data_IF_688881537801
#
_entry.id   IF_688881537801
#
_cell.length_a   1.000
_cell.length_b   1.000
_cell.length_c   1.000
_cell.angle_alpha   90.00
_cell.angle_beta   90.00
_cell.angle_gamma   90.00
#
_symmetry.space_group_name_H-M   'P 1'
#
loop_
_entity.id
_entity.type
_entity.pdbx_description
1 polymer ?
#
# COMPACT_ATOMS: atom_id res chain seq x y z
N UNK A 1 -18.58 36.59 -17.78
CA UNK A 1 -17.65 37.20 -17.37
C UNK A 1 -17.48 35.51 -17.90
N UNK A 2 -17.30 34.20 -18.79
CA UNK A 2 -16.81 32.81 -19.03
C UNK A 2 -15.53 32.93 -18.41
N UNK A 3 -15.37 32.27 -17.55
CA UNK A 3 -13.98 31.94 -17.46
C UNK A 3 -13.69 30.23 -18.11
N UNK A 4 -13.11 30.75 -19.17
CA UNK A 4 -12.54 29.26 -19.95
C UNK A 4 -11.98 28.84 -19.07
N UNK A 5 -12.31 27.32 -18.73
CA UNK A 5 -11.31 26.80 -18.18
C UNK A 5 -10.30 26.06 -19.27
N UNK A 6 -9.01 25.95 -18.56
CA UNK A 6 -8.14 25.90 -19.22
C UNK A 6 -8.22 24.44 -19.86
N UNK A 7 -7.71 24.78 -21.14
CA UNK A 7 -7.96 23.03 -22.04
C UNK A 7 -7.57 21.93 -21.62
N UNK A 8 -6.60 21.57 -20.88
CA UNK A 8 -5.74 20.93 -20.29
C UNK A 8 -6.36 20.14 -18.83
N UNK A 9 -7.66 20.88 -18.38
CA UNK A 9 -8.29 20.14 -17.52
C UNK A 9 -9.19 19.33 -17.79
N UNK A 10 -8.85 17.88 -17.92
CA UNK A 10 -10.41 16.93 -18.26
C UNK A 10 -12.02 17.23 -17.35
N UNK A 11 -12.49 17.49 -18.63
CA UNK A 11 -14.12 17.50 -18.01
C UNK A 11 -14.57 16.35 -17.36
N UNK A 12 -14.27 16.16 -15.58
CA UNK A 12 -14.76 15.13 -15.06
C UNK A 12 -16.16 15.31 -15.14
N UNK A 13 -16.12 14.04 -15.46
CA UNK A 13 -17.85 13.14 -15.38
C UNK A 13 -18.19 12.97 -14.48
N UNK A 14 -19.50 13.03 -13.49
CA UNK A 14 -19.83 12.59 -12.65
C UNK A 14 -19.51 11.84 -11.63
N UNK A 15 -19.79 10.40 -12.67
CA UNK A 15 -19.24 9.11 -12.30
C UNK A 15 -17.69 9.31 -11.61
N UNK A 16 -16.55 9.95 -12.61
CA UNK A 16 -15.50 10.47 -11.72
C UNK A 16 -15.22 10.79 -10.94
N UNK A 17 -16.06 12.01 -10.87
CA UNK A 17 -15.65 12.93 -9.52
C UNK A 17 -16.15 11.99 -8.39
N UNK A 18 -17.18 11.03 -8.61
CA UNK A 18 -17.72 9.99 -7.43
C UNK A 18 -16.56 9.22 -7.17
N UNK A 19 -15.90 8.72 -7.99
CA UNK A 19 -14.92 7.76 -7.54
C UNK A 19 -13.85 8.16 -7.17
N UNK A 20 -12.83 9.82 -7.59
CA UNK A 20 -12.17 10.42 -6.62
C UNK A 20 -12.76 10.93 -5.44
N UNK A 21 -13.84 11.27 -5.04
CA UNK A 21 -14.25 11.02 -3.58
C UNK A 21 -14.19 9.65 -2.96
N UNK A 22 -14.53 8.80 -3.47
CA UNK A 22 -14.41 7.19 -3.17
C UNK A 22 -12.57 7.15 -2.76
N UNK A 23 -12.07 7.32 -3.50
CA UNK A 23 -10.58 7.03 -3.57
C UNK A 23 -9.83 7.91 -2.57
N UNK A 24 -10.13 9.71 -2.01
CA UNK A 24 -10.07 10.64 -0.95
C UNK A 24 -10.15 10.03 0.18
N UNK A 25 -11.36 9.13 0.34
CA UNK A 25 -11.89 8.55 1.43
C UNK A 25 -11.09 7.62 1.50
N UNK A 26 -10.76 6.66 0.99
CA UNK A 26 -10.04 5.25 1.64
C UNK A 26 -8.73 5.65 1.88
N UNK A 27 -7.99 6.53 1.13
CA UNK A 27 -6.95 7.41 1.52
C UNK A 27 -7.12 8.31 3.17
N UNK A 28 -7.76 9.15 2.56
CA UNK A 28 -7.85 9.09 4.53
C UNK A 28 -7.77 8.38 5.23
N UNK A 29 -8.72 7.23 5.64
CA UNK A 29 -9.50 6.36 6.47
C UNK A 29 -8.22 5.39 6.57
N UNK A 30 -8.15 4.71 5.63
CA UNK A 30 -7.22 3.34 5.13
C UNK A 30 -6.17 3.30 5.16
N UNK A 31 -6.01 3.85 3.80
CA UNK A 31 -4.80 3.24 2.78
C UNK A 31 -3.91 4.20 3.01
N UNK A 32 -2.66 4.50 4.01
CA UNK A 32 -1.73 5.25 4.35
C UNK A 32 -2.22 6.55 5.78
N UNK A 33 -3.59 6.65 5.72
CA UNK A 33 -4.24 7.62 6.91
C UNK A 33 -4.43 7.30 7.98
N UNK A 34 -5.71 7.43 8.62
CA UNK A 34 -6.26 7.34 9.90
C UNK A 34 -5.43 5.97 10.38
N UNK A 35 -6.06 4.52 9.89
CA UNK A 35 -6.05 3.21 10.25
C UNK A 35 -4.14 3.25 10.37
N UNK A 36 -3.55 3.87 9.25
CA UNK A 36 -2.22 3.58 9.21
C UNK A 36 -1.77 3.84 10.11
N UNK A 37 -1.96 4.90 10.89
CA UNK A 37 -1.13 5.72 12.13
C UNK A 37 -1.56 4.59 13.51
N UNK A 38 -3.36 4.79 13.42
CA UNK A 38 -3.62 4.49 14.76
C UNK A 38 -3.93 2.68 15.18
N UNK A 39 -4.19 1.42 14.11
CA UNK A 39 -4.23 0.50 14.44
C UNK A 39 -3.17 -0.37 15.38
N UNK A 40 -2.03 0.07 14.83
CA UNK A 40 -1.18 -0.64 15.65
C UNK A 40 -0.69 -0.24 17.46
N UNK A 41 -1.16 1.31 17.49
CA UNK A 41 -0.81 2.01 18.58
C UNK A 41 -1.86 1.65 19.25
N UNK A 42 -3.41 1.33 18.77
CA UNK A 42 -4.25 0.93 19.38
C UNK A 42 -3.86 -0.74 20.23
N UNK A 43 -3.51 -1.50 19.14
CA UNK A 43 -2.84 -2.91 19.65
C UNK A 43 -2.10 -2.90 20.90
N UNK A 44 -1.01 -1.55 20.97
CA UNK A 44 -0.47 -1.65 22.37
C UNK A 44 -0.95 -0.99 23.48
N UNK A 45 -2.01 -0.20 23.50
CA UNK A 45 -2.92 -0.69 24.37
C UNK A 45 -3.62 -0.73 24.86
N UNK A 46 -4.54 -2.21 24.25
CA UNK A 46 -4.35 -3.43 24.52
C UNK A 46 -4.17 -4.49 25.05
N UNK A 47 -2.35 -3.79 25.15
CA UNK A 47 -1.13 -4.64 26.27
C UNK A 47 -0.77 -5.92 24.86
N UNK A 48 -1.04 -6.15 23.87
CA UNK A 48 -0.24 -6.54 22.45
C UNK A 48 0.79 -6.23 22.79
N UNK A 49 1.98 -7.25 22.44
CA UNK A 49 3.53 -7.20 22.05
C UNK A 49 3.78 -7.33 20.56
N UNK A 50 4.80 -6.70 20.31
CA UNK A 50 5.32 -6.72 18.92
C UNK A 50 5.19 -8.44 18.37
N UNK A 51 5.12 -9.31 18.80
CA UNK A 51 5.03 -10.60 17.96
C UNK A 51 3.23 -10.78 17.77
N UNK A 52 2.21 -10.27 18.90
CA UNK A 52 0.64 -10.52 18.19
C UNK A 52 -0.11 -9.40 17.23
N UNK A 53 1.17 -8.08 17.42
CA UNK A 53 1.24 -7.03 16.07
C UNK A 53 1.22 -7.76 15.05
N UNK A 54 2.79 -8.10 14.84
CA UNK A 54 3.51 -8.98 14.18
C UNK A 54 2.29 -9.83 13.11
N UNK A 55 1.31 -10.90 14.22
CA UNK A 55 0.42 -11.91 13.57
C UNK A 55 -0.73 -11.57 12.95
N UNK A 56 -1.07 -9.79 13.73
CA UNK A 56 -2.39 -9.52 13.22
C UNK A 56 -2.14 -9.07 11.83
N UNK A 57 -1.26 -7.93 11.95
CA UNK A 57 -1.12 -7.45 10.72
C UNK A 57 -0.39 -8.46 9.24
N UNK A 58 -0.16 -9.86 9.75
CA UNK A 58 0.41 -10.56 9.04
C UNK A 58 -1.21 -11.72 8.37
N UNK A 59 -2.00 -11.48 9.34
CA UNK A 59 -3.40 -12.39 8.93
C UNK A 59 -4.01 -11.26 7.69
N UNK A 60 -3.63 -9.79 7.82
CA UNK A 60 -4.36 -9.22 7.18
C UNK A 60 -3.71 -8.78 5.72
N UNK A 61 -2.27 -9.25 5.58
CA UNK A 61 -1.55 -8.73 4.47
C UNK A 61 -1.18 -10.21 3.51
N UNK A 62 -1.40 -11.36 4.25
CA UNK A 62 -1.84 -12.61 3.68
C UNK A 62 -3.53 -12.92 3.56
N UNK A 63 -4.06 -12.13 3.80
CA UNK A 63 -5.84 -11.79 3.44
C UNK A 63 -5.54 -11.20 1.75
N UNK A 64 -5.03 -10.16 2.33
CA UNK A 64 -5.14 -9.45 0.92
C UNK A 64 -3.93 -10.25 -0.38
N UNK A 65 -2.79 -10.80 -0.28
CA UNK A 65 -2.37 -11.39 -1.48
C UNK A 65 -2.98 -12.64 -1.47
N UNK A 66 -3.68 -13.29 -0.90
CA UNK A 66 -4.58 -14.17 -1.48
C UNK A 66 -5.52 -13.96 -2.58
N UNK A 67 -6.52 -12.56 -1.72
CA UNK A 67 -7.59 -12.45 -2.17
C UNK A 67 -7.05 -11.48 -3.76
N UNK A 68 -5.92 -11.14 -4.03
CA UNK A 68 -5.88 -10.38 -5.61
C UNK A 68 -6.16 -11.09 -6.62
N UNK A 69 -5.57 -12.21 -6.52
CA UNK A 69 -5.94 -13.18 -7.93
C UNK A 69 -7.42 -13.49 -8.15
N UNK A 70 -7.93 -13.94 -7.17
CA UNK A 70 -9.65 -14.26 -7.26
C UNK A 70 -10.44 -12.70 -7.28
N UNK A 71 -9.90 -11.78 -6.84
CA UNK A 71 -10.56 -10.27 -7.11
C UNK A 71 -10.74 -9.97 -8.17
N UNK A 72 -9.52 -9.87 -9.27
CA UNK A 72 -9.51 -9.58 -10.32
C UNK A 72 -10.76 -10.77 -11.07
N UNK A 73 -10.73 -11.94 -10.97
CA UNK A 73 -11.35 -13.48 -11.66
C UNK A 73 -13.03 -12.98 -11.12
N UNK A 74 -13.31 -12.42 -9.89
CA UNK A 74 -14.49 -12.28 -10.17
C UNK A 74 -15.28 -10.34 -10.53
N UNK A 75 -14.39 -9.56 -10.16
CA UNK A 75 -14.37 -8.11 -10.70
C UNK A 75 -14.98 -8.59 -12.39
N UNK A 76 -14.14 -9.14 -13.35
CA UNK A 76 -14.31 -9.38 -14.64
C UNK A 76 -15.87 -10.71 -15.29
N UNK A 77 -16.45 -11.30 -13.87
CA UNK A 77 -17.52 -11.99 -14.29
C UNK A 77 -18.71 -11.20 -13.90
N UNK A 78 -18.49 -10.41 -12.79
CA UNK A 78 -19.80 -9.82 -12.19
C UNK A 78 -19.56 -8.15 -12.09
N UNK A 79 -18.56 -7.70 -12.77
CA UNK A 79 -18.34 -6.52 -13.22
C UNK A 79 -17.69 -5.66 -11.90
N UNK A 80 -16.34 -5.05 -12.44
CA UNK A 80 -15.79 -3.82 -11.40
C UNK A 80 -16.54 -3.66 -10.41
N UNK A 81 -17.47 -2.54 -10.52
CA UNK A 81 -17.87 -1.78 -9.77
C UNK A 81 -18.82 -2.41 -8.77
N UNK A 82 -19.78 -3.76 -8.52
CA UNK A 82 -20.31 -4.23 -7.75
C UNK A 82 -19.22 -4.56 -6.88
N UNK A 83 -17.52 -5.07 -7.13
CA UNK A 83 -16.64 -5.77 -6.39
C UNK A 83 -16.27 -4.73 -5.98
N UNK A 84 -16.00 -3.63 -6.24
CA UNK A 84 -16.00 -2.46 -5.79
C UNK A 84 -16.80 -2.38 -4.67
N UNK A 85 -17.95 -2.09 -4.52
CA UNK A 85 -18.94 -2.17 -3.46
C UNK A 85 -18.82 -3.22 -2.60
N UNK A 86 -18.51 -4.28 -2.66
CA UNK A 86 -18.29 -5.63 -2.19
C UNK A 86 -17.29 -5.16 -0.83
N UNK A 87 -15.67 -4.79 -1.60
CA UNK A 87 -14.64 -4.64 -0.99
C UNK A 87 -15.14 -3.67 -0.24
N UNK A 88 -15.86 -2.35 -0.29
CA UNK A 88 -16.08 -1.31 0.43
C UNK A 88 -16.92 -1.51 1.80
N UNK A 89 -17.68 -2.54 1.54
CA UNK A 89 -18.59 -2.98 2.55
C UNK A 89 -17.79 -3.79 3.37
N UNK A 90 -16.95 -4.83 3.37
CA UNK A 90 -16.00 -5.81 3.74
C UNK A 90 -14.79 -4.43 4.46
N UNK A 91 -14.54 -3.71 3.85
CA UNK A 91 -13.63 -2.47 4.51
C UNK A 91 -14.53 -1.72 5.72
N UNK A 92 -15.72 -1.70 4.94
CA UNK A 92 -16.41 -0.80 6.75
C UNK A 92 -16.89 -1.59 7.54
N UNK A 93 -17.30 -2.56 7.61
CA UNK A 93 -17.51 -4.10 8.60
C UNK A 93 -15.75 -4.10 8.93
N UNK A 94 -14.99 -4.32 8.56
CA UNK A 94 -13.67 -4.66 9.23
C UNK A 94 -13.40 -3.62 10.22
N UNK A 95 -13.26 -2.49 9.32
CA UNK A 95 -12.90 -1.09 10.15
C UNK A 95 -13.87 -0.62 10.93
N UNK A 96 -15.19 -0.61 10.83
CA UNK A 96 -15.83 -0.42 12.81
C UNK A 96 -16.27 -1.97 13.44
N UNK A 97 -16.00 -3.49 12.77
CA UNK A 97 -16.11 -3.95 13.87
C UNK A 97 -14.57 -4.55 14.66
N UNK A 98 -13.30 -3.76 13.82
CA UNK A 98 -12.00 -4.08 14.38
C UNK A 98 -12.15 -3.60 16.11
N UNK A 99 -12.22 -2.17 16.38
CA UNK A 99 -11.88 -1.38 17.28
C UNK A 99 -12.89 -1.71 19.12
N UNK A 100 -14.09 -2.78 18.41
CA UNK A 100 -14.48 -2.83 19.27
C UNK A 100 -14.12 -4.35 19.95
N UNK A 101 -12.91 -4.84 19.81
CA UNK A 101 -11.54 -5.74 20.32
C UNK A 101 -11.45 -5.59 21.87
N UNK A 102 -11.55 -3.97 22.20
CA UNK A 102 -11.57 -3.55 23.53
C UNK A 102 -12.67 -3.84 24.81
N UNK A 103 -14.06 -4.10 23.71
CA UNK A 103 -14.97 -4.48 24.68
C UNK A 103 -15.19 -6.04 24.67
N UNK A 104 -14.19 -6.78 24.39
CA UNK A 104 -14.42 -8.33 24.39
C UNK A 104 -13.74 -9.09 25.76
N UNK A 105 -14.07 -10.09 25.76
CA UNK A 105 -13.20 -10.88 26.73
C UNK A 105 -11.62 -11.01 26.51
N UNK A 106 -10.72 -11.17 27.00
CA UNK A 106 -9.51 -11.33 26.62
C UNK A 106 -9.55 -12.96 25.44
N UNK A 107 -10.36 -13.46 25.85
CA UNK A 107 -9.84 -14.99 25.20
C UNK A 107 -10.67 -14.60 24.13
N UNK A 108 -11.32 -14.02 23.34
CA UNK A 108 -11.77 -13.74 22.08
C UNK A 108 -11.30 -12.53 21.40
N UNK A 109 -10.49 -11.52 22.06
CA UNK A 109 -10.09 -10.19 21.57
C UNK A 109 -8.93 -10.72 20.33
N UNK A 110 -8.19 -11.78 20.66
CA UNK A 110 -7.41 -11.70 19.60
C UNK A 110 -7.97 -12.71 18.15
N UNK A 111 -8.97 -13.75 18.66
CA UNK A 111 -9.61 -14.37 17.36
C UNK A 111 -10.22 -13.17 16.90
N UNK A 112 -11.05 -11.95 17.37
CA UNK A 112 -11.81 -11.15 16.68
C UNK A 112 -10.89 -10.10 15.87
N UNK A 113 -9.94 -9.87 16.00
CA UNK A 113 -8.87 -8.77 15.75
C UNK A 113 -8.27 -9.71 14.34
N UNK A 114 -7.67 -11.04 14.18
CA UNK A 114 -7.59 -11.83 13.58
C UNK A 114 -8.12 -11.80 12.20
N UNK A 115 -9.62 -11.79 12.38
CA UNK A 115 -10.89 -12.54 11.54
C UNK A 115 -10.96 -10.66 11.13
N UNK A 116 -11.24 -9.76 11.87
CA UNK A 116 -11.61 -8.11 11.24
C UNK A 116 -10.23 -7.98 10.16
N UNK A 117 -9.41 -8.03 10.77
CA UNK A 117 -7.76 -6.98 10.01
C UNK A 117 -8.23 -8.29 8.52
N UNK A 118 -8.30 -9.57 8.60
CA UNK A 118 -8.59 -10.57 7.46
C UNK A 118 -9.92 -9.92 6.50
N UNK A 119 -10.86 -9.42 7.38
CA UNK A 119 -11.75 -8.99 6.30
C UNK A 119 -11.83 -7.51 5.73
N UNK A 120 -11.04 -6.60 6.50
CA UNK A 120 -10.84 -5.45 6.17
C UNK A 120 -9.71 -5.09 4.69
N UNK A 121 -8.61 -6.01 4.70
CA UNK A 121 -7.61 -6.68 3.55
C UNK A 121 -8.25 -7.10 2.91
N UNK A 122 -9.15 -8.34 2.84
CA UNK A 122 -10.15 -8.73 1.42
C UNK A 122 -10.56 -7.57 1.12
N UNK A 123 -11.44 -7.14 1.87
CA UNK A 123 -11.75 -5.68 0.99
C UNK A 123 -11.31 -5.14 0.50
N UNK A 124 -9.80 -4.44 0.76
CA UNK A 124 -9.15 -3.70 0.09
C UNK A 124 -7.77 -4.61 -1.08
N UNK A 125 -8.31 -5.88 -1.46
CA UNK A 125 -7.94 -6.55 -2.15
C UNK A 125 -9.06 -6.33 -3.36
N UNK A 126 -10.19 -6.40 -3.10
CA UNK A 126 -11.24 -6.24 -3.83
C UNK A 126 -12.19 -5.02 -4.32
N UNK A 127 -11.36 -4.09 -3.37
CA UNK A 127 -11.26 -2.68 -4.04
C UNK A 127 -10.12 -2.44 -5.17
N UNK A 128 -9.27 -2.20 -4.75
CA UNK A 128 -7.79 -1.96 -5.44
C UNK A 128 -7.95 -2.44 -6.49
N UNK A 129 -7.95 -4.00 -6.55
CA UNK A 129 -7.27 -5.17 -7.72
C UNK A 129 -8.72 -4.55 -8.90
N UNK A 130 -10.04 -3.68 -8.60
CA UNK A 130 -10.75 -3.50 -9.40
C UNK A 130 -10.96 -2.03 -9.65
N UNK A 131 -10.23 -1.20 -8.82
CA UNK A 131 -9.72 -0.16 -9.79
C UNK A 131 -9.61 0.13 -11.20
N UNK A 132 -8.05 0.12 -11.49
CA UNK A 132 -8.01 0.11 -13.05
C UNK A 132 -8.52 -0.63 -13.78
N UNK A 133 -9.47 -1.53 -13.82
CA UNK A 133 -10.38 -1.50 -14.71
C UNK A 133 -11.52 -1.09 -14.86
N UNK A 134 -12.27 -0.77 -13.56
CA UNK A 134 -13.34 0.38 -13.52
C UNK A 134 -13.06 1.35 -14.30
N UNK A 135 -11.47 1.89 -13.84
CA UNK A 135 -11.60 3.49 -14.58
C UNK A 135 -11.55 3.73 -16.17
N UNK A 136 -10.74 2.28 -16.54
CA UNK A 136 -10.45 1.80 -17.93
C UNK A 136 -12.05 1.91 -18.70
N UNK A 137 -13.17 1.02 -18.37
CA UNK A 137 -14.37 1.31 -18.58
C UNK A 137 -14.92 2.62 -18.69
N UNK A 138 -14.52 3.56 -17.51
CA UNK A 138 -15.47 4.86 -17.21
C UNK A 138 -14.51 5.94 -18.63
N UNK A 139 -13.50 5.87 -18.55
CA UNK A 139 -12.95 7.17 -19.17
C UNK A 139 -12.21 6.66 -20.84
N UNK A 140 -12.35 7.63 -21.46
CA UNK A 140 -12.03 7.77 -23.08
C UNK A 140 -10.47 7.30 -22.58
N UNK A 141 -9.90 6.77 -23.79
CA UNK A 141 -8.14 6.33 -23.86
C UNK A 141 -7.20 7.60 -23.72
N UNK A 142 -7.66 8.69 -24.44
CA UNK A 142 -6.71 9.72 -24.34
C UNK A 142 -6.79 10.23 -22.86
N UNK A 143 -7.68 10.60 -22.28
CA UNK A 143 -7.66 11.20 -20.76
C UNK A 143 -6.89 10.19 -19.49
N UNK A 144 -7.12 8.76 -19.73
CA UNK A 144 -6.34 7.51 -18.79
C UNK A 144 -5.31 8.17 -18.21
N UNK A 145 -4.01 8.39 -18.61
CA UNK A 145 -2.77 8.37 -17.69
C UNK A 145 -3.31 9.80 -17.00
N UNK A 146 -4.08 10.56 -17.09
CA UNK A 146 -3.77 11.89 -16.68
C UNK A 146 -4.82 11.13 -15.41
N UNK A 147 -5.48 10.66 -15.36
CA UNK A 147 -7.00 10.34 -14.32
C UNK A 147 -5.99 9.20 -13.17
N UNK A 148 -5.01 8.18 -13.63
CA UNK A 148 -4.49 7.46 -13.09
C UNK A 148 -3.03 8.34 -12.00
N UNK A 149 -2.72 9.65 -12.95
CA UNK A 149 -2.14 10.46 -12.13
C UNK A 149 -2.65 11.14 -11.16
N UNK A 150 -3.46 11.82 -11.30
CA UNK A 150 -4.52 12.63 -10.36
C UNK A 150 -5.19 11.56 -9.51
N UNK A 151 -5.55 10.23 -9.79
CA UNK A 151 -5.70 9.53 -8.51
C UNK A 151 -4.87 8.95 -7.35
N UNK A 152 -3.75 8.41 -8.05
CA UNK A 152 -2.40 8.83 -7.20
C UNK A 152 -1.98 10.27 -6.36
N UNK A 153 -2.10 11.42 -6.70
CA UNK A 153 -2.05 12.51 -6.46
C UNK A 153 -2.59 12.66 -5.35
N UNK A 154 -4.35 12.10 -5.59
CA UNK A 154 -5.33 12.34 -4.55
C UNK A 154 -4.94 11.50 -3.57
N UNK A 155 -5.27 10.36 -3.77
CA UNK A 155 -4.41 8.95 -2.33
C UNK A 155 -3.95 9.65 -1.84
N UNK A 156 -2.51 10.03 -2.06
CA UNK A 156 -1.53 10.26 -1.17
C UNK A 156 -1.51 11.66 -0.46
N UNK A 157 -2.29 12.64 -1.27
CA UNK A 157 -3.21 13.89 -0.58
C UNK A 157 -3.71 13.63 0.83
N UNK A 158 -4.80 12.63 0.48
CA UNK A 158 -5.41 12.16 1.42
C UNK A 158 -5.39 11.33 2.45
N UNK A 159 -3.90 10.42 2.24
CA UNK A 159 -3.61 10.17 3.31
C UNK A 159 -2.54 10.82 4.35
N UNK A 160 -2.11 11.89 3.99
CA UNK A 160 -1.36 12.81 4.33
C UNK A 160 -2.28 13.57 5.28
N UNK A 161 -3.43 13.71 5.04
CA UNK A 161 -4.09 14.48 5.30
C UNK A 161 -5.00 13.48 6.57
N UNK A 162 -5.06 12.44 6.27
CA UNK A 162 -5.90 11.24 7.25
C UNK A 162 -4.66 10.87 8.22
N UNK A 163 -3.22 10.92 7.97
CA UNK A 163 -1.94 10.78 9.14
C UNK A 163 -1.96 11.65 9.84
N UNK A 164 -2.04 12.61 9.07
CA UNK A 164 -2.11 14.29 10.08
C UNK A 164 -2.91 14.47 11.29
N UNK A 165 -4.05 14.32 10.71
CA UNK A 165 -5.52 14.60 11.48
C UNK A 165 -5.77 13.15 12.44
N UNK A 166 -4.76 11.57 11.85
CA UNK A 166 -5.23 10.46 13.04
C UNK A 166 -4.21 10.65 14.08
N UNK A 167 -3.17 11.41 13.83
CA UNK A 167 -1.88 11.89 15.17
C UNK A 167 -2.87 12.56 16.18
N UNK A 168 -3.38 13.10 16.12
CA UNK A 168 -3.95 14.25 16.75
C UNK A 168 -5.08 13.89 17.28
N UNK A 169 -5.88 13.24 16.69
CA UNK A 169 -7.45 12.70 16.88
C UNK A 169 -7.58 11.70 18.61
N UNK A 170 -6.55 11.10 18.66
CA UNK A 170 -6.75 10.42 20.09
C UNK A 170 -6.50 11.31 21.30
N UNK A 171 -5.68 11.74 21.26
CA UNK A 171 -5.48 13.18 22.38
C UNK A 171 -6.80 14.45 22.52
N UNK A 172 -7.33 14.86 21.44
CA UNK A 172 -8.59 15.13 21.19
C UNK A 172 -9.78 14.92 21.82
N UNK A 173 -9.89 13.43 21.44
CA UNK A 173 -10.73 12.59 22.11
C UNK A 173 -10.65 12.31 23.63
N UNK A 174 -9.92 11.95 24.21
CA UNK A 174 -9.15 11.81 25.31
C UNK A 174 -9.32 12.95 26.28
N UNK A 175 -9.18 14.53 25.78
CA UNK A 175 -9.32 15.86 26.20
C UNK A 175 -10.81 16.14 26.34
N UNK A 176 -11.82 15.90 25.61
CA UNK A 176 -13.30 15.72 25.37
C UNK A 176 -13.99 14.87 26.45
N UNK A 177 -13.24 13.28 26.82
CA UNK A 177 -13.70 12.63 27.80
C UNK A 177 -13.53 12.54 28.86
N UNK A 178 -12.09 13.97 29.13
CA UNK A 178 -11.59 13.58 30.21
C UNK A 178 -11.01 12.31 30.65
N UNK A 179 -10.33 11.52 30.05
CA UNK A 179 -9.77 10.35 30.19
C UNK A 179 -8.59 10.32 29.81
N UNK A 180 -7.42 9.51 30.14
CA UNK A 180 -6.15 9.34 29.84
C UNK A 180 -5.08 9.05 28.35
N UNK A 181 -5.34 9.51 27.42
CA UNK A 181 -4.21 8.98 26.14
C UNK A 181 -3.91 8.01 26.25
N UNK A 182 -3.58 7.15 27.30
CA UNK A 182 -3.14 6.24 27.02
C UNK A 182 -3.72 4.84 27.46
N UNK A 183 -5.14 5.12 27.37
CA UNK A 183 -6.54 4.23 27.34
C UNK A 183 -6.61 3.67 25.77
N UNK A 184 -7.25 2.67 25.86
CA UNK A 184 -7.68 1.84 24.49
C UNK A 184 -8.67 2.84 23.73
N UNK A 185 -9.58 3.28 24.94
CA UNK A 185 -11.07 4.02 24.19
C UNK A 185 -10.73 5.58 23.70
N UNK A 186 -9.72 6.35 23.26
CA UNK A 186 -9.51 7.30 22.58
C UNK A 186 -9.39 6.76 21.19
N UNK A 187 -8.10 5.71 21.16
CA UNK A 187 -7.77 5.31 19.86
C UNK A 187 -9.09 4.36 19.19
N UNK A 188 -9.87 3.72 19.92
CA UNK A 188 -11.14 3.16 19.52
C UNK A 188 -12.14 3.65 18.67
N UNK A 189 -12.57 4.88 19.41
CA UNK A 189 -13.37 6.07 19.07
C UNK A 189 -12.93 6.83 17.32
N UNK A 190 -11.56 7.01 17.53
CA UNK A 190 -10.97 7.58 16.36
C UNK A 190 -10.60 6.58 15.35
N UNK A 191 -10.70 5.04 15.18
CA UNK A 191 -10.72 4.29 14.60
C UNK A 191 -11.90 3.91 13.58
N UNK A 192 -13.03 4.11 14.68
CA UNK A 192 -14.55 4.05 14.57
C UNK A 192 -14.85 4.84 13.33
N UNK A 193 -14.46 6.09 13.46
CA UNK A 193 -14.59 7.79 12.83
C UNK A 193 -14.41 7.14 11.60
N UNK A 194 -12.86 6.56 11.28
CA UNK A 194 -12.16 6.25 10.04
C UNK A 194 -12.93 5.31 9.04
N UNK A 195 -13.41 4.39 10.40
CA UNK A 195 -14.33 3.73 9.89
C UNK A 195 -15.37 3.86 8.96
N UNK A 196 -16.43 5.31 9.81
CA UNK A 196 -17.47 5.79 9.11
C UNK A 196 -17.26 6.68 7.76
N UNK A 197 -16.01 6.98 7.75
CA UNK A 197 -15.35 7.97 6.77
C UNK A 197 -15.43 6.88 5.41
N UNK A 198 -15.87 5.35 5.06
CA UNK A 198 -15.99 4.65 4.45
C UNK A 198 -17.13 4.25 3.64
N UNK A 199 -18.27 4.49 4.51
CA UNK A 199 -19.63 4.45 4.22
C UNK A 199 -19.70 5.75 3.00
N UNK A 200 -19.84 7.14 2.78
CA UNK A 200 -19.88 7.92 1.99
C UNK A 200 -18.85 7.33 0.87
N UNK A 201 -17.74 6.77 0.51
CA UNK A 201 -17.17 6.22 -0.09
C UNK A 201 -17.92 5.48 -1.27
N UNK A 202 -19.11 4.39 -0.17
CA UNK A 202 -19.37 3.04 -0.75
C UNK A 202 -20.67 4.38 -1.65
N UNK A 203 -21.35 5.20 -0.96
CA UNK A 203 -22.46 5.75 -1.77
C UNK A 203 -22.07 6.17 -2.79
N UNK A 204 -20.79 6.82 -3.20
CA UNK A 204 -19.89 7.69 -4.46
C UNK A 204 -19.89 6.41 -5.11
N UNK A 205 -19.53 5.04 -4.62
CA UNK A 205 -18.92 4.56 -5.86
C UNK A 205 -20.35 3.55 -6.38
N UNK A 206 -21.67 3.55 -5.74
CA UNK A 206 -22.82 2.88 -5.84
C UNK A 206 -23.48 3.93 -6.88
N UNK A 207 -23.18 5.15 -6.53
CA UNK A 207 -24.04 6.45 -7.54
C UNK A 207 -23.04 6.56 -9.04
N UNK A 208 -21.81 6.34 -9.13
CA UNK A 208 -20.60 6.17 -9.90
C UNK A 208 -21.67 5.55 -11.02
N UNK A 209 -22.08 5.64 -12.09
CA UNK A 209 -22.83 4.62 -13.46
C UNK A 209 -21.53 4.99 -14.76
N UNK A 210 -20.74 3.91 -14.69
CA UNK A 210 -19.74 3.97 -16.35
C UNK A 210 -21.03 4.56 -16.81
N UNK A 211 -20.65 5.42 -17.73
CA UNK A 211 -20.99 5.82 -19.27
C UNK A 211 -21.00 4.07 -20.02
N UNK A 212 -21.72 3.97 -20.60
CA UNK A 212 -21.67 2.66 -21.60
C UNK A 212 -21.15 3.18 -23.14
N UNK A 213 -19.57 3.10 -22.57
CA UNK A 213 -19.24 3.06 -23.57
C UNK A 213 -19.26 1.55 -24.15
N UNK A 214 -19.41 1.49 -25.85
CA UNK A 214 -18.93 0.10 -26.45
C UNK A 214 -18.27 -0.57 -26.09
N UNK A 215 -18.76 -1.82 -25.37
CA UNK A 215 -17.50 -2.85 -24.83
C UNK A 215 -16.96 -2.96 -26.13
N UNK A 216 -15.61 -3.05 -26.13
CA UNK A 216 -14.95 -3.44 -26.77
C UNK A 216 -14.57 -4.94 -26.18
N UNK A 217 -15.09 -6.23 -27.34
CA UNK A 217 -14.92 -7.67 -26.81
C UNK A 217 -13.83 -8.07 -27.02
N UNK A 218 -12.43 -7.03 -26.37
CA UNK A 218 -11.14 -7.85 -26.00
C UNK A 218 -11.82 -8.97 -25.30
N UNK A 219 -11.80 -10.57 -25.59
CA UNK A 219 -11.89 -11.79 -24.75
C UNK A 219 -11.36 -11.83 -23.32
N UNK A 220 -11.89 -11.53 -22.78
CA UNK A 220 -11.79 -11.40 -21.28
C UNK A 220 -11.66 -13.04 -21.12
N UNK A 221 -11.84 -13.77 -21.85
CA UNK A 221 -11.65 -15.22 -21.78
C UNK A 221 -10.42 -15.79 -22.05
N UNK A 222 -9.67 -14.83 -22.69
CA UNK A 222 -8.43 -15.26 -22.84
C UNK A 222 -7.23 -15.06 -21.22
N UNK A 223 -7.97 -14.22 -20.29
CA UNK A 223 -7.21 -14.28 -19.35
C UNK A 223 -7.48 -15.16 -18.15
N UNK A 224 -8.56 -16.19 -18.62
CA UNK A 224 -8.96 -17.01 -17.78
C UNK A 224 -7.62 -18.39 -18.03
N UNK A 225 -7.00 -18.68 -18.86
CA UNK A 225 -5.87 -19.75 -18.85
C UNK A 225 -4.66 -18.65 -19.76
N UNK A 226 -3.39 -18.41 -18.73
CA UNK A 226 -2.66 -18.13 -18.98
C UNK A 226 -1.81 -19.18 -20.15
N UNK A 227 -1.22 -18.95 -21.52
CA UNK A 227 -0.77 -19.58 -22.19
C UNK A 227 0.20 -20.67 -21.42
N UNK A 228 0.29 -22.08 -21.91
CA UNK A 228 1.14 -22.87 -21.43
C UNK A 228 2.64 -21.85 -21.01
N UNK A 229 3.04 -21.65 -19.22
CA UNK A 229 4.32 -20.64 -19.00
C UNK A 229 5.13 -21.67 -19.38
N UNK A 230 6.16 -21.59 -21.09
CA UNK A 230 7.35 -22.09 -21.48
C UNK A 230 8.27 -22.52 -19.90
N UNK A 231 8.50 -23.63 -20.17
CA UNK A 231 9.88 -24.25 -19.06
C UNK A 231 10.77 -23.37 -18.85
N UNK A 232 11.63 -22.57 -20.16
CA UNK A 232 12.53 -21.42 -19.85
C UNK A 232 12.21 -20.07 -19.68
N UNK A 233 10.55 -19.96 -19.16
CA UNK A 233 10.40 -18.54 -18.72
C UNK A 233 9.96 -18.92 -17.14
N UNK A 234 9.83 -19.98 -16.65
CA UNK A 234 9.78 -20.18 -15.12
C UNK A 234 11.17 -19.35 -14.77
N UNK A 235 12.47 -19.69 -14.60
CA UNK A 235 13.17 -19.87 -14.31
C UNK A 235 13.35 -18.34 -14.15
N UNK A 236 13.24 -17.31 -14.97
CA UNK A 236 12.68 -15.71 -15.22
C UNK A 236 11.91 -15.37 -13.97
N UNK A 237 10.84 -16.47 -14.27
CA UNK A 237 9.47 -15.46 -13.25
C UNK A 237 9.97 -16.20 -11.64
N UNK A 238 10.61 -17.48 -11.11
CA UNK A 238 11.17 -17.07 -9.93
C UNK A 238 12.25 -16.59 -9.95
N UNK A 239 13.10 -15.74 -10.29
CA UNK A 239 13.83 -14.53 -10.63
C UNK A 239 13.16 -13.60 -10.47
N UNK A 240 12.21 -13.35 -10.48
CA UNK A 240 11.60 -11.67 -10.77
C UNK A 240 11.19 -12.08 -9.33
N UNK A 241 10.19 -12.89 -9.06
CA UNK A 241 9.55 -13.48 -7.59
C UNK A 241 10.61 -12.86 -6.10
N UNK A 242 12.06 -13.68 -6.34
CA UNK A 242 12.75 -13.40 -5.32
C UNK A 242 13.45 -12.11 -5.67
N UNK A 243 14.20 -11.46 -6.41
CA UNK A 243 13.88 -10.03 -6.28
C UNK A 243 12.80 -8.97 -5.98
N UNK A 244 11.84 -8.98 -6.17
CA UNK A 244 10.55 -8.56 -5.71
C UNK A 244 10.11 -8.80 -4.05
N UNK A 245 10.79 -10.14 -3.18
CA UNK A 245 10.66 -10.22 -2.33
C UNK A 245 11.42 -9.75 -1.83
N UNK A 246 12.68 -9.59 -1.87
CA UNK A 246 13.92 -9.15 -1.04
C UNK A 246 13.87 -7.44 -1.59
N UNK A 247 13.40 -6.35 -2.56
CA UNK A 247 13.32 -5.73 -2.68
C UNK A 247 12.12 -4.54 -1.75
N UNK A 248 11.09 -5.37 -1.18
CA UNK A 248 10.16 -5.34 -0.80
C UNK A 248 10.24 -5.50 1.24
N UNK A 249 11.35 -5.98 1.33
CA UNK A 249 11.46 -6.51 2.70
C UNK A 249 11.53 -5.44 4.08
N UNK A 250 12.39 -4.52 3.24
CA UNK A 250 13.28 -3.38 4.30
C UNK A 250 12.17 -2.62 4.66
N UNK A 251 10.73 -2.12 3.22
CA UNK A 251 9.45 -1.46 3.01
C UNK A 251 8.43 -1.45 4.29
N UNK A 252 8.26 -3.43 4.40
CA UNK A 252 7.76 -3.89 5.03
C UNK A 252 8.16 -3.87 6.39
N UNK A 253 9.23 -3.83 6.65
CA UNK A 253 9.91 -4.16 8.25
C UNK A 253 9.38 -2.41 8.71
N UNK A 254 9.99 -1.97 8.01
CA UNK A 254 9.79 -0.14 8.69
C UNK A 254 8.56 0.80 8.73
N UNK A 255 7.63 0.04 7.51
CA UNK A 255 6.17 0.45 7.75
C UNK A 255 5.44 -0.19 8.72
N UNK A 256 5.81 -1.20 9.08
CA UNK A 256 5.27 -2.52 9.58
C UNK A 256 4.75 -1.50 11.20
N UNK A 257 6.32 -1.60 11.77
CA UNK A 257 6.72 -1.59 12.92
C UNK A 257 7.41 -0.50 13.43
N UNK A 258 7.19 1.00 12.43
CA UNK A 258 7.60 2.20 12.73
C UNK A 258 7.06 2.63 14.05
N UNK A 259 5.43 3.33 14.04
CA UNK A 259 4.90 3.42 14.81
C UNK A 259 4.78 3.10 16.17
N UNK A 260 4.92 1.68 16.06
CA UNK A 260 4.83 0.68 17.23
C UNK A 260 6.39 0.97 18.24
N UNK A 261 7.85 1.23 17.36
CA UNK A 261 8.86 1.66 17.69
C UNK A 261 8.91 2.77 18.09
N UNK A 262 8.24 3.83 17.53
CA UNK A 262 8.45 5.43 17.65
C UNK A 262 7.80 5.22 19.29
N UNK A 263 6.76 4.26 19.20
CA UNK A 263 5.97 5.03 21.08
C UNK A 263 6.42 4.16 22.13
N UNK A 264 6.65 2.01 21.66
CA UNK A 264 7.15 1.48 22.58
C UNK A 264 8.59 2.18 23.47
N UNK A 265 9.56 2.50 22.09
CA UNK A 265 11.51 2.28 22.66
C UNK A 265 11.52 4.10 22.99
N UNK A 266 10.93 4.62 22.02
CA UNK A 266 11.50 6.23 21.65
C UNK A 266 10.38 6.90 22.62
N UNK A 267 9.13 6.76 23.30
CA UNK A 267 8.19 7.29 24.05
C UNK A 267 7.67 8.32 23.03
N UNK A 268 7.31 8.34 22.21
CA UNK A 268 7.30 9.54 20.85
C UNK A 268 5.30 9.63 21.26
N UNK A 269 5.39 10.90 20.93
CA UNK A 269 3.91 11.07 21.40
C UNK A 269 2.88 10.70 19.66
N UNK A 270 1.65 10.11 19.80
CA UNK A 270 0.78 9.94 18.68
C UNK A 270 0.64 11.02 17.35
N UNK A 271 0.89 12.01 17.70
CA UNK A 271 0.90 13.68 17.05
C UNK A 271 1.74 13.79 15.99
N UNK A 272 3.33 13.35 17.02
CA UNK A 272 4.59 13.38 16.33
C UNK A 272 4.92 12.03 15.25
N UNK A 273 4.49 10.92 15.70
CA UNK A 273 4.16 9.64 15.41
C UNK A 273 3.33 10.12 13.56
N UNK A 274 2.16 10.57 14.04
CA UNK A 274 1.37 11.34 12.72
C UNK A 274 1.91 11.72 11.87
N UNK A 275 2.37 13.18 12.25
CA UNK A 275 3.58 13.66 11.36
C UNK A 275 4.17 13.44 10.72
N UNK A 276 5.10 12.37 11.26
CA UNK A 276 6.22 11.83 10.48
C UNK A 276 5.59 10.50 9.39
N UNK A 277 5.17 10.31 9.52
CA UNK A 277 3.98 9.15 8.90
C UNK A 277 3.71 9.95 7.42
N UNK A 278 2.62 11.67 8.05
CA UNK A 278 1.95 12.61 7.11
C UNK A 278 3.33 12.80 6.35
N UNK A 279 4.29 13.01 6.80
CA UNK A 279 5.75 13.86 6.11
C UNK A 279 5.98 13.08 5.02
N UNK A 280 6.19 11.70 5.64
CA UNK A 280 6.96 10.47 4.57
C UNK A 280 6.00 10.23 3.65
N UNK A 281 4.59 10.55 3.42
CA UNK A 281 3.41 10.15 2.20
C UNK A 281 4.04 11.38 1.30
N UNK A 282 3.86 12.62 1.92
CA UNK A 282 3.51 14.10 1.30
C UNK A 282 4.84 14.08 0.22
N UNK A 283 5.93 13.89 0.69
CA UNK A 283 7.43 13.72 0.32
C UNK A 283 7.75 12.62 -0.89
N UNK A 284 7.09 11.73 -0.52
CA UNK A 284 6.97 10.69 -1.45
C UNK A 284 6.45 10.73 -2.92
N UNK A 285 5.40 11.88 -2.80
CA UNK A 285 4.78 12.70 -4.19
C UNK A 285 5.95 12.94 -5.26
N UNK A 286 6.97 13.67 -4.93
CA UNK A 286 7.87 13.99 -5.30
C UNK A 286 8.90 13.13 -6.36
N UNK A 287 9.25 12.28 -5.06
CA UNK A 287 10.20 11.58 -5.56
C UNK A 287 9.52 10.36 -6.36
N UNK A 288 7.78 10.02 -6.45
CA UNK A 288 7.27 9.01 -7.86
C UNK A 288 7.27 9.91 -8.80
N UNK A 289 7.25 11.44 -9.06
CA UNK A 289 7.67 12.27 -9.84
C UNK A 289 9.39 12.37 -11.09
N UNK A 290 9.92 12.04 -10.25
CA UNK A 290 11.24 11.96 -10.54
C UNK A 290 11.77 10.77 -10.89
N UNK A 291 10.67 9.80 -10.74
CA UNK A 291 11.39 8.57 -11.63
C UNK A 291 11.27 8.58 -13.30
N UNK A 292 10.47 9.19 -13.59
CA UNK A 292 10.57 9.59 -15.18
C UNK A 292 11.87 10.22 -15.78
N UNK A 293 12.34 11.25 -15.00
CA UNK A 293 13.32 11.55 -15.31
C UNK A 293 14.78 10.87 -14.99
N UNK A 294 14.62 10.46 -14.04
CA UNK A 294 15.64 9.28 -13.43
C UNK A 294 16.05 8.51 -14.45
N UNK A 295 14.45 7.46 -14.91
CA UNK A 295 15.07 6.73 -15.99
C UNK A 295 15.50 7.00 -16.95
N UNK A 296 14.99 8.02 -17.67
CA UNK A 296 15.24 8.61 -19.02
C UNK A 296 16.85 9.08 -18.62
N UNK A 297 17.20 9.43 -17.44
CA UNK A 297 19.31 9.50 -17.57
C UNK A 297 19.70 8.10 -17.33
N UNK A 298 19.16 7.17 -16.59
CA UNK A 298 20.05 6.18 -15.98
C UNK A 298 19.41 4.73 -16.31
N UNK A 299 18.54 4.92 -17.14
CA UNK A 299 17.30 3.55 -17.65
C UNK A 299 16.95 2.88 -16.45
N UNK A 300 15.94 1.99 -16.64
CA UNK A 300 15.10 1.12 -15.84
C UNK A 300 15.90 0.62 -14.24
N UNK A 301 17.11 0.15 -15.11
CA UNK A 301 18.06 -1.27 -14.57
C UNK A 301 18.96 0.10 -12.97
N UNK A 302 19.51 1.22 -13.95
CA UNK A 302 20.07 1.87 -12.87
C UNK A 302 19.36 2.24 -11.98
N UNK A 303 18.06 3.22 -12.07
CA UNK A 303 17.60 3.51 -11.10
C UNK A 303 16.90 2.33 -9.64
N UNK A 304 16.44 1.28 -10.64
CA UNK A 304 16.05 -0.34 -9.62
C UNK A 304 17.25 -0.68 -8.46
N UNK A 305 18.28 -0.64 -8.88
CA UNK A 305 19.74 -0.26 -8.24
C UNK A 305 20.00 0.47 -7.44
N UNK A 306 20.45 1.82 -7.77
CA UNK A 306 20.34 2.79 -6.83
C UNK A 306 18.85 3.18 -5.89
N UNK A 307 18.02 2.73 -6.17
CA UNK A 307 17.07 2.87 -5.58
C UNK A 307 16.88 2.17 -4.57
N UNK A 308 17.60 0.75 -4.64
CA UNK A 308 17.11 -0.80 -3.61
C UNK A 308 18.46 -0.25 -2.54
N UNK A 309 19.81 0.62 -3.12
CA UNK A 309 20.79 0.53 -2.49
C UNK A 309 20.44 1.69 -1.60
N UNK A 310 19.63 3.02 -2.10
CA UNK A 310 19.35 4.19 -1.10
C UNK A 310 18.13 3.68 -0.37
N UNK A 311 17.58 2.92 -0.64
CA UNK A 311 16.61 2.01 0.40
C UNK A 311 17.51 1.78 1.55
N UNK A 312 18.39 0.77 1.21
CA UNK A 312 19.06 0.35 2.49
C UNK A 312 19.70 0.99 3.02
N UNK A 313 20.15 1.76 2.38
CA UNK A 313 21.30 3.16 3.50
C UNK A 313 20.38 3.84 4.14
N UNK A 314 18.91 4.09 3.71
CA UNK A 314 17.91 5.08 4.10
C UNK A 314 17.16 3.81 5.68
N UNK A 315 17.26 2.92 5.81
CA UNK A 315 17.30 2.41 7.02
C UNK A 315 17.48 2.45 7.87
N UNK A 316 19.37 2.57 7.59
CA UNK A 316 20.44 2.50 8.83
C UNK A 316 20.38 3.75 10.07
N UNK A 317 20.22 4.62 9.70
CA UNK A 317 19.26 5.71 10.63
C UNK A 317 18.11 5.08 11.92
N UNK A 318 17.26 4.34 11.22
CA UNK A 318 16.25 3.86 12.37
C UNK A 318 16.77 3.26 13.00
N UNK A 319 18.37 1.92 12.82
CA UNK A 319 18.32 0.75 13.01
C UNK A 319 19.40 1.52 14.10
N UNK A 320 20.05 2.34 14.07
CA UNK A 320 21.51 2.16 14.61
C UNK A 320 21.57 3.71 15.43
N UNK A 321 20.21 5.04 15.33
CA UNK A 321 20.53 6.16 16.04
C UNK A 321 18.78 6.10 16.70
N UNK A 322 18.70 6.10 17.78
CA UNK A 322 17.45 6.02 18.63
C UNK A 322 16.88 7.30 18.95
N UNK A 323 17.00 7.86 18.05
CA UNK A 323 16.35 9.43 17.86
C UNK A 323 14.83 9.19 17.31
N UNK A 324 13.94 9.90 17.29
CA UNK A 324 12.85 10.03 16.43
C UNK A 324 12.72 10.96 14.90
N UNK A 325 13.98 12.12 15.43
CA UNK A 325 14.36 12.65 13.86
C UNK A 325 14.83 11.25 12.93
N UNK A 326 15.92 10.55 13.12
CA UNK A 326 16.86 9.79 12.24
C UNK A 326 16.00 8.28 11.95
N UNK A 327 14.91 8.05 12.62
CA UNK A 327 13.33 7.24 12.80
C UNK A 327 12.67 7.87 11.32
N UNK A 328 12.67 9.34 11.34
CA UNK A 328 11.78 10.39 10.35
C UNK A 328 12.36 10.60 8.85
N UNK A 329 13.59 10.71 9.09
CA UNK A 329 14.32 10.44 7.90
C UNK A 329 14.32 9.14 7.16
N UNK A 330 14.62 8.23 8.07
CA UNK A 330 14.61 6.71 7.52
C UNK A 330 13.16 6.51 6.99
N UNK A 331 11.93 6.95 7.65
CA UNK A 331 10.76 6.46 6.39
C UNK A 331 10.58 7.59 5.40
N UNK A 332 10.92 8.50 5.38
CA UNK A 332 11.06 9.47 4.48
C UNK A 332 11.62 8.78 3.38
N UNK A 333 12.84 8.62 3.22
CA UNK A 333 13.98 7.85 2.50
C UNK A 333 13.22 6.49 1.66
N UNK A 334 12.68 5.24 2.62
CA UNK A 334 12.34 4.16 2.70
C UNK A 334 11.07 4.26 1.53
N UNK A 335 9.97 5.28 1.92
CA UNK A 335 8.83 5.65 1.33
C UNK A 335 9.48 6.30 -0.25
N UNK A 336 10.13 7.25 -0.02
CA UNK A 336 10.24 7.87 -1.54
C UNK A 336 11.11 7.48 -2.49
N UNK A 337 12.09 6.73 -1.73
CA UNK A 337 13.25 5.51 -3.05
C UNK A 337 12.27 4.01 -3.46
N UNK A 338 11.55 3.93 -2.55
CA UNK A 338 10.34 2.60 -2.90
C UNK A 338 9.71 3.02 -3.91
N UNK A 339 9.25 4.27 -3.92
CA UNK A 339 8.22 5.02 -4.84
C UNK A 339 8.78 5.10 -6.15
N UNK A 340 10.16 5.27 -6.15
CA UNK A 340 11.43 6.08 -7.62
C UNK A 340 11.34 4.17 -8.27
N UNK A 341 11.56 3.40 -6.89
CA UNK A 341 11.39 1.63 -7.30
C UNK A 341 10.85 0.75 -7.98
N UNK A 342 9.72 1.03 -7.61
CA UNK A 342 8.75 0.18 -8.06
C UNK A 342 7.81 0.75 -9.16
N UNK A 343 7.82 1.45 -9.86
CA UNK A 343 7.18 1.89 -11.27
C UNK A 343 8.48 1.36 -12.36
N UNK A 344 10.15 1.26 -12.09
CA UNK A 344 11.08 1.57 -12.72
C UNK A 344 11.46 -0.36 -12.88
N UNK A 345 11.25 -1.05 -11.35
CA UNK A 345 11.01 -2.43 -11.66
C UNK A 345 9.99 -2.89 -12.24
N UNK A 346 8.58 -2.72 -12.13
CA UNK A 346 7.82 -3.11 -13.25
C UNK A 346 7.90 -3.10 -14.65
N UNK A 347 8.03 -1.79 -14.85
CA UNK A 347 8.39 -1.46 -16.46
C UNK A 347 9.67 -2.64 -17.23
N UNK A 348 10.53 -2.53 -16.02
CA UNK A 348 11.76 -3.34 -16.70
C UNK A 348 11.38 -4.75 -16.72
N UNK A 349 10.44 -5.45 -15.76
CA UNK A 349 10.29 -6.67 -15.72
C UNK A 349 9.36 -7.41 -16.76
N UNK A 350 8.38 -6.41 -17.32
CA UNK A 350 7.15 -6.23 -18.25
C UNK A 350 8.07 -6.12 -20.11
N UNK A 351 9.41 -5.34 -19.53
CA UNK A 351 10.42 -5.61 -20.74
C UNK A 351 10.60 -7.01 -21.53
N UNK A 352 11.18 -7.39 -20.40
CA UNK A 352 11.86 -8.67 -20.56
C UNK A 352 10.58 -10.15 -20.90
N UNK A 353 9.22 -10.11 -20.65
CA UNK A 353 9.06 -11.21 -21.47
C UNK A 353 7.81 -10.56 -22.12
N UNK A 354 7.00 -11.52 -23.46
CA UNK A 354 6.22 -11.00 -23.97
C UNK A 354 4.59 -10.69 -23.49
N UNK A 355 4.30 -9.81 -24.62
CA UNK A 355 3.24 -9.05 -24.16
C UNK A 355 1.96 -9.97 -23.93
N UNK A 356 1.59 -11.32 -23.96
CA UNK A 356 0.87 -12.36 -23.72
C UNK A 356 1.22 -13.26 -22.01
N UNK A 357 2.32 -12.37 -21.11
CA UNK A 357 3.04 -12.91 -20.34
C UNK A 357 2.95 -11.64 -19.19
N UNK A 358 2.62 -10.06 -19.96
CA UNK A 358 2.68 -9.59 -19.08
C UNK A 358 1.83 -9.43 -17.96
N UNK A 359 0.80 -10.14 -18.01
CA UNK A 359 -0.16 -9.70 -16.80
C UNK A 359 -0.11 -11.13 -15.86
N UNK A 360 0.47 -11.57 -16.39
CA UNK A 360 1.13 -13.34 -15.10
C UNK A 360 2.83 -12.64 -14.29
N UNK A 361 3.66 -11.74 -15.04
CA UNK A 361 4.30 -11.07 -14.34
C UNK A 361 3.71 -10.29 -13.19
N UNK A 362 2.85 -9.21 -13.26
CA UNK A 362 2.44 -8.23 -12.60
C UNK A 362 1.84 -8.92 -11.54
N UNK A 363 0.95 -9.57 -11.75
CA UNK A 363 0.45 -10.71 -10.48
C UNK A 363 1.38 -11.32 -10.03
N UNK A 364 2.20 -12.01 -10.10
CA UNK A 364 3.36 -12.31 -9.29
C UNK A 364 4.14 -11.37 -8.89
N UNK A 365 4.64 -10.28 -9.18
CA UNK A 365 5.23 -9.22 -8.28
C UNK A 365 4.66 -8.96 -7.39
N UNK A 366 2.95 -8.63 -7.41
CA UNK A 366 2.12 -8.26 -6.28
C UNK A 366 1.92 -9.50 -5.36
N UNK A 367 1.82 -10.73 -5.54
CA UNK A 367 1.87 -11.53 -5.07
C UNK A 367 3.33 -12.14 -3.80
N UNK A 368 4.13 -11.63 -4.66
CA UNK A 368 5.71 -11.75 -4.36
C UNK A 368 5.67 -11.10 -3.00
N UNK A 369 5.54 -9.43 -3.26
CA UNK A 369 5.05 -8.16 -2.74
C UNK A 369 4.49 -8.74 -1.55
N UNK A 370 3.17 -9.18 -1.36
CA UNK A 370 2.15 -9.64 -0.44
C UNK A 370 2.78 -10.65 0.90
N UNK A 371 3.33 -11.94 -0.13
CA UNK A 371 3.97 -13.02 0.68
C UNK A 371 5.21 -12.00 1.71
N UNK A 372 6.10 -11.33 1.04
CA UNK A 372 7.07 -11.04 1.69
C UNK A 372 6.20 -9.80 3.10
N UNK A 373 5.22 -9.07 2.86
CA UNK A 373 4.96 -8.13 4.09
C UNK A 373 4.53 -9.34 4.58
N UNK A 374 3.79 -10.68 4.39
CA UNK A 374 3.35 -11.10 5.15
C UNK A 374 4.48 -12.11 6.28
N UNK A 375 5.75 -12.24 5.60
CA UNK A 375 6.40 -12.75 6.46
C UNK A 375 7.46 -11.99 7.21
N UNK A 376 7.63 -10.63 6.91
CA UNK A 376 8.29 -9.89 7.53
C UNK A 376 7.39 -9.06 8.45
N UNK A 377 6.14 -9.05 8.40
CA UNK A 377 5.40 -8.50 9.81
C UNK A 377 4.99 -9.66 10.77
N UNK A 378 5.14 -11.13 9.88
CA UNK A 378 5.33 -12.13 10.89
C UNK A 378 6.55 -12.39 11.99
N UNK A 379 7.40 -12.61 11.01
CA UNK A 379 8.80 -13.15 11.42
C UNK A 379 9.39 -12.29 12.14
N UNK A 380 9.31 -10.60 11.69
CA UNK A 380 9.75 -9.39 12.18
C UNK A 380 8.89 -9.48 13.71
N UNK A 381 7.84 -9.50 14.39
CA UNK A 381 7.59 -9.55 15.77
C UNK A 381 8.06 -10.46 16.44
N UNK A 382 8.20 -11.57 16.46
CA UNK A 382 8.90 -12.38 17.33
C UNK A 382 10.49 -12.17 17.10
N UNK A 383 11.37 -11.45 15.90
CA UNK A 383 12.53 -11.45 15.89
C UNK A 383 12.63 -9.85 16.36
N UNK A 384 11.64 -8.83 16.73
CA UNK A 384 11.47 -7.78 17.86
C UNK A 384 11.72 -8.17 19.41
N UNK A 385 10.38 -9.55 19.56
CA UNK A 385 10.73 -9.77 20.62
C UNK A 385 11.76 -10.84 21.35
N UNK A 386 12.49 -11.06 20.45
CA UNK A 386 13.51 -12.13 20.80
C UNK A 386 14.84 -11.14 21.12
N UNK A 387 14.87 -10.02 19.88
CA UNK A 387 16.57 -9.80 19.94
C UNK A 387 16.26 -8.25 19.65
N UNK A 388 14.87 -7.33 19.75
CA UNK A 388 14.78 -5.68 19.59
C UNK A 388 14.96 -5.38 18.18
N UNK A 389 14.25 -4.26 18.24
CA UNK A 389 13.84 -3.55 16.95
C UNK A 389 15.23 -3.32 16.00
N UNK A 390 16.33 -2.92 16.45
CA UNK A 390 17.49 -3.02 15.45
C UNK A 390 17.44 -4.24 14.72
N UNK A 391 17.48 -5.52 15.20
CA UNK A 391 18.02 -6.24 14.56
C UNK A 391 16.80 -6.73 12.89
N UNK A 392 15.54 -6.07 13.41
CA UNK A 392 14.36 -5.87 12.46
C UNK A 392 14.85 -5.24 11.12
N UNK A 393 15.28 -4.26 11.55
CA UNK A 393 15.51 -2.92 10.79
C UNK A 393 16.77 -3.33 9.85
N UNK A 394 17.77 -4.27 10.68
CA UNK A 394 19.41 -4.48 9.59
C UNK A 394 18.95 -5.71 8.68
N UNK A 395 18.02 -6.28 8.91
CA UNK A 395 17.48 -7.49 8.58
C UNK A 395 16.64 -7.07 7.12
N UNK A 396 16.07 -6.17 8.05
CA UNK A 396 15.22 -5.59 6.38
C UNK A 396 16.14 -4.46 4.99
N UNK A 397 16.85 -3.94 6.05
CA UNK A 397 18.09 -3.40 5.25
C UNK A 397 19.33 -4.00 4.70
N UNK A 398 19.53 -5.16 5.02
CA UNK A 398 20.81 -6.41 4.27
C UNK A 398 19.76 -6.77 3.34
N UNK A 399 18.41 -7.67 3.47
CA UNK A 399 17.77 -7.84 1.89
C UNK A 399 17.16 -6.95 1.29
N UNK A 400 17.15 -5.53 1.49
CA UNK A 400 16.92 -5.04 0.55
C UNK A 400 18.46 -4.37 0.03
N UNK A 401 19.15 -4.86 0.42
CA UNK A 401 20.48 -4.41 -0.01
C UNK A 401 21.00 -5.67 -1.04
N UNK A 402 20.80 -6.61 -0.77
CA UNK A 402 21.07 -8.01 -1.60
C UNK A 402 20.07 -7.80 -2.92
N UNK A 403 18.81 -7.06 -2.33
CA UNK A 403 18.18 -7.19 -4.02
C UNK A 403 18.64 -6.49 -4.68
N UNK A 404 19.89 -5.34 -4.65
CA UNK A 404 20.23 -4.79 -5.59
C UNK A 404 21.20 -5.40 -6.30
N UNK A 405 21.85 -6.14 -5.13
CA UNK A 405 22.98 -7.17 -5.72
C UNK A 405 22.51 -8.48 -6.68
N UNK A 406 21.53 -9.22 -6.37
CA UNK A 406 20.82 -10.21 -7.24
C UNK A 406 20.40 -9.70 -8.37
N UNK A 407 19.84 -8.16 -7.78
CA UNK A 407 19.19 -7.68 -9.53
C UNK A 407 20.21 -7.64 -10.62
N UNK A 408 21.79 -6.43 -10.30
CA UNK A 408 22.59 -6.25 -10.71
C UNK A 408 23.17 -7.70 -11.54
N UNK A 409 23.49 -8.69 -10.78
CA UNK A 409 24.22 -10.23 -11.09
C UNK A 409 22.75 -10.93 -12.36
N UNK A 410 21.88 -10.59 -11.85
CA UNK A 410 20.54 -11.30 -12.79
C UNK A 410 20.31 -10.92 -14.07
N UNK A 411 20.13 -9.56 -14.06
CA UNK A 411 19.45 -8.87 -14.67
C UNK A 411 20.75 -7.85 -15.54
N UNK A 412 21.47 -8.52 -17.26
CA UNK A 412 21.84 -7.66 -17.55
C UNK A 412 21.35 -6.84 -18.39
N UNK A 413 22.13 -5.55 -19.01
CA UNK A 413 21.32 -4.61 -20.03
C UNK A 413 20.80 -5.57 -20.93
N UNK A 414 19.64 -5.57 -21.89
CA UNK A 414 19.09 -6.30 -23.32
C UNK A 414 19.97 -5.78 -24.30
N UNK A 415 20.95 -6.44 -24.62
CA UNK A 415 22.12 -5.71 -25.65
C UNK A 415 21.14 -6.07 -26.96
N UNK A 416 20.74 -4.95 -27.71
CA UNK A 416 20.13 -4.61 -28.61
C UNK A 416 18.27 -3.63 -28.77
N UNK A 417 18.59 -2.51 -28.52
CA UNK A 417 18.26 -1.45 -29.03
C UNK A 417 19.29 -0.75 -29.71
N UNK A 418 19.31 -0.66 -31.27
CA UNK A 418 19.75 0.23 -31.77
C UNK A 418 18.93 1.59 -31.74
N UNK A 419 19.29 2.53 -31.65
CA UNK A 419 18.60 3.98 -31.86
C UNK A 419 17.88 4.30 -32.83
N UNK A 420 15.99 4.25 -32.96
CA UNK A 420 15.55 4.83 -33.96
C UNK A 420 16.29 5.95 -34.59
N UNK A 421 16.91 5.86 -35.92
CA UNK A 421 17.41 7.13 -36.27
C UNK A 421 15.59 7.88 -36.33
#
# INVERSE_FOLDING_TARGET
MNIHAPHWLPRLTPSVARYFVAVALVGFALDGGIYSVLLNLFLLRLDYGPEQIGLINAAGTLAFALACLPAGVIGARWGCRQIMLLGLALMAAGSLLLPLADLLPMTWRLAWLLVQVSVLYLGLALYFVNTAPFVMEAIRPDQRTHIFSLQTALLALAAFLGSLIGGFLPAAIAALLGISPTQPAPYRYALLIAGLAILPAMLAIHSARPAALPRSAAPVAAAIMPPPIARSLIGLLTMIAIVRVLQVAGLAATTTFFNVYLDSELLVSTARIGLLLALGRLLGIPAALATGPLTARYGNRGVVIGASIGTALSILPIALIPHWGAAGLSLIGVLGLSGIRYPASIVYFLELVPPAQRATVSGLTEMAAGICFTAMTFGGGYLIAAFGYRSLFLLGAMLTALSALVFWRSFRTPTGRAPHG
#
